data_IF_959129365439
#
_entry.id   IF_959129365439
#
_cell.length_a   1.000
_cell.length_b   1.000
_cell.length_c   1.000
_cell.angle_alpha   90.00
_cell.angle_beta   90.00
_cell.angle_gamma   90.00
#
_symmetry.space_group_name_H-M   'P 1'
#
loop_
_entity.id
_entity.type
_entity.pdbx_description
1 polymer ?
#
# COMPACT_ATOMS: atom_id res chain seq x y z
N UNK A 1 -15.67 -8.48 -29.02
CA UNK A 1 -14.96 -9.16 -28.26
C UNK A 1 -14.58 -8.26 -26.98
N UNK A 2 -13.52 -8.55 -26.01
CA UNK A 2 -13.39 -7.94 -24.78
C UNK A 2 -11.92 -8.07 -24.27
N UNK A 3 -11.52 -6.42 -23.52
CA UNK A 3 -10.27 -6.67 -23.67
C UNK A 3 -10.02 -6.95 -22.28
N UNK A 4 -8.69 -7.72 -22.62
CA UNK A 4 -8.24 -8.36 -20.83
C UNK A 4 -7.41 -7.29 -20.42
N UNK A 5 -7.36 -6.69 -19.20
CA UNK A 5 -6.75 -6.01 -18.77
C UNK A 5 -6.05 -5.95 -17.25
N UNK A 6 -4.77 -5.62 -16.95
CA UNK A 6 -4.66 -5.72 -15.80
C UNK A 6 -4.56 -4.80 -14.36
N UNK A 7 -5.21 -4.63 -13.34
CA UNK A 7 -5.03 -3.69 -12.07
C UNK A 7 -3.53 -3.73 -11.66
N UNK A 8 -3.24 -2.69 -10.88
CA UNK A 8 -2.23 -2.40 -9.89
C UNK A 8 -2.23 -3.48 -9.09
N UNK A 9 -2.69 -4.62 -8.52
CA UNK A 9 -2.97 -5.41 -7.98
C UNK A 9 -2.40 -6.48 -8.28
N UNK A 10 -2.38 -6.86 -9.07
CA UNK A 10 -2.16 -7.72 -10.18
C UNK A 10 -3.31 -9.24 -10.61
N UNK A 11 -4.28 -8.53 -10.46
CA UNK A 11 -5.66 -8.90 -10.86
C UNK A 11 -6.38 -9.12 -12.29
N UNK A 12 -6.88 -9.75 -13.02
CA UNK A 12 -6.81 -9.90 -14.54
C UNK A 12 -8.40 -9.35 -14.78
N UNK A 13 -8.90 -8.52 -15.33
CA UNK A 13 -10.24 -7.86 -15.45
C UNK A 13 -10.39 -7.86 -16.74
N UNK A 14 -11.50 -8.39 -17.46
CA UNK A 14 -12.61 -8.18 -18.58
C UNK A 14 -13.14 -7.42 -19.16
N UNK A 15 -12.69 -6.22 -19.35
CA UNK A 15 -13.69 -5.25 -19.99
C UNK A 15 -14.20 -4.88 -21.12
N UNK A 16 -14.97 -4.49 -21.63
CA UNK A 16 -15.86 -4.63 -22.83
C UNK A 16 -14.77 -3.35 -23.86
N UNK A 17 -14.89 -3.35 -25.03
CA UNK A 17 -14.25 -3.04 -26.04
C UNK A 17 -14.63 -0.99 -26.04
N UNK A 18 -15.75 -0.90 -25.74
CA UNK A 18 -16.09 0.58 -25.65
C UNK A 18 -15.28 1.39 -24.43
N UNK A 19 -14.53 0.66 -23.18
CA UNK A 19 -13.87 1.05 -22.21
C UNK A 19 -12.53 1.01 -22.12
N UNK A 20 -11.99 0.93 -23.52
CA UNK A 20 -10.91 1.00 -23.58
C UNK A 20 -10.34 2.59 -23.90
N UNK A 21 -8.98 2.67 -22.85
CA UNK A 21 -8.89 3.84 -22.51
C UNK A 21 -9.78 4.94 -21.61
N UNK A 22 -10.63 4.71 -21.05
CA UNK A 22 -11.38 5.19 -19.89
C UNK A 22 -10.55 4.54 -18.69
N UNK A 23 -10.97 5.13 -17.63
CA UNK A 23 -10.45 4.83 -16.15
C UNK A 23 -12.02 3.48 -15.47
N UNK A 24 -11.25 2.35 -15.31
CA UNK A 24 -11.79 1.18 -15.07
C UNK A 24 -12.01 1.18 -13.31
N UNK A 25 -12.55 0.25 -12.66
CA UNK A 25 -12.55 -0.29 -11.24
C UNK A 25 -12.67 -1.63 -11.97
N UNK A 26 -11.44 -1.73 -10.39
CA UNK A 26 -11.20 -3.25 -10.35
C UNK A 26 -12.41 -4.03 -9.74
N UNK A 27 -13.21 -5.17 -9.88
CA UNK A 27 -14.40 -5.86 -9.45
C UNK A 27 -13.63 -7.09 -7.91
N UNK A 28 -12.12 -7.13 -7.88
CA UNK A 28 -11.40 -8.03 -6.63
C UNK A 28 -10.98 -6.76 -5.29
N UNK A 29 -10.45 -5.62 -5.91
CA UNK A 29 -10.08 -4.70 -5.14
C UNK A 29 -10.16 -3.47 -4.83
N UNK A 30 -11.03 -3.00 -6.10
CA UNK A 30 -11.36 -1.81 -5.83
C UNK A 30 -10.96 -0.71 -6.65
N UNK A 31 -9.81 -0.84 -6.66
CA UNK A 31 -8.66 -0.20 -7.22
C UNK A 31 -8.87 0.59 -8.52
N UNK A 32 -8.83 1.77 -8.92
CA UNK A 32 -9.19 2.75 -9.44
C UNK A 32 -7.59 2.44 -11.07
N UNK A 33 -8.32 2.10 -11.88
CA UNK A 33 -6.95 1.97 -13.05
C UNK A 33 -7.12 2.41 -14.60
N UNK A 34 -6.33 2.67 -15.21
CA UNK A 34 -6.40 2.88 -16.49
C UNK A 34 -6.64 1.62 -17.52
N UNK A 35 -7.99 1.52 -18.01
CA UNK A 35 -7.75 0.68 -19.32
C UNK A 35 -7.01 0.72 -20.90
N UNK A 36 -6.17 0.22 -20.81
CA UNK A 36 -5.14 0.36 -22.73
C UNK A 36 -5.94 0.89 -23.44
N UNK A 37 -6.44 1.51 -24.06
CA UNK A 37 -6.31 1.89 -25.40
C UNK A 37 -6.45 0.78 -25.99
N UNK A 38 -7.64 -0.08 -26.66
CA UNK A 38 -7.29 -1.19 -27.88
C UNK A 38 -6.27 -0.79 -28.82
N UNK A 39 -5.09 -1.32 -28.57
CA UNK A 39 -4.05 -0.62 -29.46
C UNK A 39 -4.71 -1.52 -30.92
N UNK A 40 -4.63 -0.17 -31.85
CA UNK A 40 -5.09 -0.13 -33.34
C UNK A 40 -4.08 -1.33 -34.00
N UNK A 41 -4.50 -2.49 -33.97
CA UNK A 41 -3.74 -3.41 -34.70
C UNK A 41 -2.48 -2.48 -35.89
N UNK A 42 -1.90 -2.45 -35.63
CA UNK A 42 -0.84 -1.73 -36.28
C UNK A 42 -0.68 -2.16 -37.75
N UNK A 43 -1.56 -2.19 -38.56
CA UNK A 43 -1.18 -1.86 -39.76
C UNK A 43 -0.27 -1.91 -40.48
N UNK A 44 0.09 -2.55 -40.65
CA UNK A 44 1.59 -3.16 -41.03
C UNK A 44 1.86 -1.88 -42.77
N UNK A 45 1.61 -0.78 -42.55
CA UNK A 45 2.17 0.40 -43.08
C UNK A 45 3.87 0.74 -43.31
N UNK A 46 4.12 -0.62 -43.70
CA UNK A 46 5.71 -0.09 -44.35
C UNK A 46 6.23 1.05 -44.86
N UNK A 47 6.64 1.98 -43.75
CA UNK A 47 7.43 3.10 -44.90
C UNK A 47 8.46 3.19 -44.01
N UNK A 48 9.75 2.47 -44.37
CA UNK A 48 10.92 2.49 -43.57
C UNK A 48 11.56 3.89 -43.79
N UNK A 49 11.28 4.72 -42.62
CA UNK A 49 12.00 5.87 -42.22
C UNK A 49 13.17 5.04 -41.73
N UNK A 50 14.82 5.75 -41.97
CA UNK A 50 15.45 5.09 -41.51
C UNK A 50 15.93 5.84 -39.85
N UNK A 51 14.85 5.55 -38.79
CA UNK A 51 15.52 5.85 -37.36
C UNK A 51 16.43 5.07 -37.01
N UNK A 52 17.62 6.63 -36.48
CA UNK A 52 18.91 6.12 -35.99
C UNK A 52 18.62 4.86 -35.29
N UNK A 53 19.74 4.09 -34.89
CA UNK A 53 19.58 2.75 -34.26
C UNK A 53 20.21 3.14 -33.05
N UNK A 54 19.15 3.54 -32.05
CA UNK A 54 19.67 4.30 -31.00
C UNK A 54 21.03 2.60 -30.10
N UNK A 55 22.17 2.62 -30.17
CA UNK A 55 22.86 1.65 -29.29
C UNK A 55 22.06 2.04 -28.45
N UNK A 56 21.48 0.84 -27.85
CA UNK A 56 21.15 0.03 -26.58
C UNK A 56 22.97 0.03 -26.05
N UNK A 57 22.64 0.58 -25.19
CA UNK A 57 23.89 0.45 -23.94
C UNK A 57 24.49 -0.76 -23.57
N UNK A 58 25.23 -1.01 -24.82
CA UNK A 58 25.96 -2.85 -24.11
C UNK A 58 26.44 -3.13 -23.05
N UNK A 59 25.83 -3.54 -22.09
CA UNK A 59 25.84 -3.73 -20.72
C UNK A 59 27.69 -4.25 -20.55
N UNK A 60 28.63 -3.47 -20.02
CA UNK A 60 29.47 -3.63 -19.86
C UNK A 60 29.34 -4.41 -18.54
N UNK A 61 30.53 -5.72 -19.03
CA UNK A 61 31.37 -6.80 -17.73
C UNK A 61 32.17 -5.75 -16.59
N UNK A 62 32.05 -5.07 -16.31
CA UNK A 62 32.82 -4.73 -15.30
C UNK A 62 33.51 -5.27 -14.54
N UNK A 63 34.57 -5.98 -14.86
CA UNK A 63 35.42 -6.64 -14.09
C UNK A 63 35.84 -6.20 -13.22
N UNK A 64 35.76 -7.15 -12.04
CA UNK A 64 35.62 -7.69 -10.43
C UNK A 64 37.23 -7.56 -9.91
N UNK A 65 37.50 -6.25 -9.80
CA UNK A 65 39.34 -6.24 -8.55
C UNK A 65 39.61 -7.49 -8.53
N UNK A 66 40.40 -7.86 -8.34
CA UNK A 66 40.98 -9.41 -7.46
C UNK A 66 41.19 -9.31 -6.07
N UNK A 67 41.04 -8.04 -5.84
CA UNK A 67 41.28 -7.56 -4.30
C UNK A 67 39.83 -7.96 -3.52
N UNK A 68 38.21 -7.31 -4.37
CA UNK A 68 37.21 -7.73 -3.74
C UNK A 68 37.40 -9.06 -4.06
N UNK A 69 37.52 -9.95 -5.00
CA UNK A 69 37.13 -11.47 -4.75
C UNK A 69 37.56 -12.29 -3.93
N UNK A 70 39.18 -11.96 -3.31
CA UNK A 70 39.43 -12.12 -1.70
C UNK A 70 38.77 -12.16 -0.89
N UNK A 71 37.89 -10.85 -1.03
CA UNK A 71 37.15 -10.54 0.52
C UNK A 71 35.89 -11.48 0.42
N UNK A 72 35.02 -12.33 -0.32
CA UNK A 72 33.91 -12.72 0.03
C UNK A 72 34.12 -13.73 0.74
N UNK A 73 33.63 -14.09 1.26
CA UNK A 73 33.44 -14.92 2.37
C UNK A 73 33.01 -16.42 1.34
N UNK A 74 34.23 -17.60 1.68
CA UNK A 74 34.25 -18.62 0.88
C UNK A 74 32.82 -19.38 0.59
N UNK A 75 31.79 -19.71 -0.28
CA UNK A 75 30.51 -19.73 -0.36
C UNK A 75 31.01 -21.26 0.00
N UNK A 76 30.48 -21.55 1.31
CA UNK A 76 30.21 -22.74 1.88
C UNK A 76 28.82 -23.54 0.66
N UNK A 77 29.40 -24.61 0.11
CA UNK A 77 28.95 -25.70 -0.57
C UNK A 77 27.61 -26.06 0.03
N UNK A 78 26.09 -25.34 0.00
CA UNK A 78 24.95 -25.66 0.30
C UNK A 78 25.06 -27.17 -0.34
N UNK A 79 25.12 -28.21 0.47
CA UNK A 79 24.82 -29.91 0.15
C UNK A 79 23.60 -30.01 -0.63
N UNK A 80 23.34 -29.32 -1.82
CA UNK A 80 21.79 -29.51 -2.41
C UNK A 80 21.63 -31.54 -1.88
N UNK A 81 20.85 -32.11 -1.08
CA UNK A 81 20.41 -32.45 -0.37
C UNK A 81 19.24 -32.96 -1.62
N UNK A 82 18.97 -34.18 -2.67
CA UNK A 82 17.97 -34.14 -3.52
C UNK A 82 16.80 -33.74 -2.52
N UNK A 83 16.15 -33.11 -2.60
CA UNK A 83 14.50 -33.01 -1.94
C UNK A 83 13.63 -34.04 -2.88
N UNK A 84 13.34 -35.04 -2.64
CA UNK A 84 12.26 -36.16 -3.36
C UNK A 84 10.65 -36.01 -2.72
N UNK A 85 10.51 -34.84 -4.18
CA UNK A 85 9.10 -34.24 -4.57
C UNK A 85 8.26 -35.14 -4.56
N UNK A 86 7.82 -35.15 -3.07
CA UNK A 86 6.86 -36.43 -3.29
C UNK A 86 5.34 -35.53 -3.16
N UNK A 87 5.07 -35.98 -4.95
CA UNK A 87 3.92 -36.11 -5.43
C UNK A 87 2.51 -35.97 -4.74
N UNK A 88 1.93 -34.75 -4.17
CA UNK A 88 0.75 -35.58 -3.09
C UNK A 88 -0.18 -35.43 -4.69
N UNK A 89 -0.57 -37.09 -4.55
CA UNK A 89 -1.83 -37.44 -5.64
C UNK A 89 -3.02 -37.43 -4.49
N UNK A 90 -3.64 -36.24 -4.12
CA UNK A 90 -4.66 -36.37 -3.90
C UNK A 90 -5.54 -35.04 -3.82
N UNK A 91 -5.76 -34.95 -4.88
CA UNK A 91 -6.86 -33.46 -5.07
C UNK A 91 -7.58 -34.18 -6.65
N UNK A 92 -8.44 -35.32 -6.37
CA UNK A 92 -9.24 -35.60 -7.58
C UNK A 92 -10.24 -36.19 -6.49
N UNK A 93 -10.64 -35.82 -5.98
CA UNK A 93 -12.11 -36.39 -5.40
C UNK A 93 -12.84 -35.21 -4.44
N UNK A 94 -13.64 -34.12 -5.68
CA UNK A 94 -14.75 -33.23 -5.20
C UNK A 94 -15.40 -33.16 -6.38
N UNK A 95 -15.80 -34.52 -7.18
CA UNK A 95 -16.99 -34.49 -7.97
C UNK A 95 -18.12 -34.93 -7.10
N UNK A 96 -19.53 -34.04 -7.42
CA UNK A 96 -20.51 -34.62 -7.03
C UNK A 96 -21.40 -34.03 -5.63
N UNK A 97 -21.31 -32.96 -5.33
CA UNK A 97 -22.88 -32.43 -4.60
C UNK A 97 -22.76 -31.26 -5.48
N UNK A 98 -23.88 -31.45 -6.36
CA UNK A 98 -25.23 -30.19 -6.50
C UNK A 98 -25.84 -29.56 -5.36
N UNK A 99 -26.13 -28.24 -5.08
CA UNK A 99 -26.86 -27.59 -4.55
C UNK A 99 -28.02 -27.39 -4.91
N UNK A 100 -29.38 -28.69 -4.90
CA UNK A 100 -30.46 -28.74 -4.93
C UNK A 100 -30.73 -26.91 -4.41
N UNK A 101 -31.30 -26.53 -5.29
CA UNK A 101 -32.24 -24.87 -5.42
C UNK A 101 -33.49 -25.55 -5.45
N UNK A 102 -33.99 -25.43 -4.19
CA UNK A 102 -35.82 -25.79 -3.84
C UNK A 102 -36.39 -24.57 -4.52
N UNK A 103 -36.97 -24.34 -5.31
CA UNK A 103 -38.20 -23.12 -5.60
C UNK A 103 -39.47 -23.00 -4.76
N UNK A 104 -39.31 -22.27 -3.93
CA UNK A 104 -40.63 -22.79 -3.17
C UNK A 104 -40.56 -21.74 -1.79
N UNK A 105 -40.19 -19.73 -1.71
CA UNK A 105 -40.50 -19.14 -1.22
C UNK A 105 -40.31 -17.60 -2.25
N UNK A 106 -41.40 -18.17 -3.32
CA UNK A 106 -41.91 -16.61 -4.16
C UNK A 106 -43.22 -16.68 -3.80
N UNK A 107 -44.01 -16.77 -3.23
CA UNK A 107 -45.32 -16.45 -2.68
C UNK A 107 -45.53 -16.00 -1.22
N UNK A 108 -44.75 -14.92 -0.87
CA UNK A 108 -45.30 -14.51 0.25
C UNK A 108 -44.53 -12.98 0.66
N UNK A 109 -44.00 -12.30 -0.30
CA UNK A 109 -43.61 -11.16 -0.22
C UNK A 109 -44.52 -9.94 -1.36
N UNK A 110 -45.75 -10.18 -1.55
CA UNK A 110 -47.04 -9.24 -2.65
C UNK A 110 -47.87 -8.51 -1.58
N UNK A 111 -47.78 -8.54 -0.06
CA UNK A 111 -49.00 -8.35 0.79
C UNK A 111 -48.36 -7.21 1.92
N UNK A 112 -47.41 -5.93 1.68
CA UNK A 112 -47.34 -5.10 2.18
C UNK A 112 -47.07 -3.70 2.07
N UNK A 113 -47.97 -3.13 0.61
CA UNK A 113 -48.67 -2.20 -0.03
C UNK A 113 -49.56 -1.51 0.88
N UNK A 114 -49.97 -1.43 2.23
CA UNK A 114 -50.90 -0.01 2.60
C UNK A 114 -50.68 0.18 3.84
N UNK A 115 -50.65 1.83 3.83
CA UNK A 115 -50.72 2.50 5.18
C UNK A 115 -49.47 2.03 5.69
N UNK A 116 -48.89 3.92 5.87
CA UNK A 116 -49.75 5.52 6.19
C UNK A 116 -48.65 6.57 5.58
N UNK A 117 -49.39 7.23 4.77
CA UNK A 117 -49.25 8.46 4.37
C UNK A 117 -49.98 9.15 5.44
N UNK A 118 -49.26 10.30 6.61
CA UNK A 118 -50.06 11.16 7.21
C UNK A 118 -48.63 12.07 7.14
N UNK A 119 -48.31 13.29 6.96
CA UNK A 119 -47.05 14.48 7.05
C UNK A 119 -47.72 15.36 8.42
N UNK A 120 -47.35 14.96 9.24
CA UNK A 120 -47.47 16.58 10.55
C UNK A 120 -46.56 16.76 11.49
N UNK A 121 -46.52 18.05 10.44
CA UNK A 121 -45.47 19.29 11.31
C UNK A 121 -46.21 19.89 12.48
N UNK A 122 -45.46 19.53 13.52
CA UNK A 122 -45.55 20.64 14.88
C UNK A 122 -44.40 21.11 15.70
N UNK A 123 -44.21 22.17 14.89
CA UNK A 123 -43.38 23.36 15.70
C UNK A 123 -43.88 23.58 17.26
N UNK A 124 -43.06 22.92 18.32
CA UNK A 124 -42.95 23.25 19.45
C UNK A 124 -41.93 24.24 20.14
N UNK A 125 -41.91 25.20 20.13
CA UNK A 125 -41.01 25.82 21.51
C UNK A 125 -41.56 25.39 22.69
N UNK A 126 -40.49 25.44 23.42
CA UNK A 126 -40.43 26.15 24.73
C UNK A 126 -39.28 26.95 25.34
N UNK A 127 -39.88 27.83 25.91
CA UNK A 127 -38.78 29.33 26.36
C UNK A 127 -37.91 28.45 27.40
N UNK A 128 -36.97 29.10 27.55
CA UNK A 128 -35.68 29.75 28.41
C UNK A 128 -35.82 29.03 30.20
N UNK A 129 -35.02 28.68 30.73
CA UNK A 129 -34.57 28.17 31.83
C UNK A 129 -33.09 28.70 31.62
N UNK A 130 -33.00 29.62 32.23
CA UNK A 130 -31.75 30.72 32.86
C UNK A 130 -31.56 29.81 34.33
N UNK A 131 -30.46 28.61 34.65
CA UNK A 131 -29.25 28.69 35.22
C UNK A 131 -28.42 28.32 35.19
N UNK A 132 -27.51 29.78 35.35
CA UNK A 132 -25.86 29.47 35.64
C UNK A 132 -25.56 28.43 36.71
N UNK A 133 -24.57 27.76 36.55
CA UNK A 133 -23.56 27.33 37.60
C UNK A 133 -21.51 27.50 36.75
N UNK A 134 -21.37 28.97 37.31
CA UNK A 134 -20.00 29.26 37.25
C UNK A 134 -19.52 27.69 37.89
N UNK A 135 -18.45 26.88 36.72
CA UNK A 135 -17.26 26.07 37.30
C UNK A 135 -16.89 24.82 36.59
N UNK A 136 -15.55 25.12 36.12
CA UNK A 136 -14.77 24.30 36.01
C UNK A 136 -14.97 22.82 34.19
N UNK A 137 -14.93 24.10 33.47
CA UNK A 137 -14.24 23.39 32.15
C UNK A 137 -12.71 21.65 32.72
N UNK A 138 -13.68 20.74 32.34
CA UNK A 138 -12.74 19.46 32.72
C UNK A 138 -12.13 19.01 30.63
N UNK A 139 -11.13 19.75 30.66
CA UNK A 139 -10.14 19.44 29.56
C UNK A 139 -9.79 17.73 29.82
N UNK A 140 -10.43 16.89 29.26
CA UNK A 140 -9.29 15.43 29.11
C UNK A 140 -8.09 15.93 29.08
N UNK A 141 -7.20 16.06 29.96
CA UNK A 141 -5.71 16.60 30.05
C UNK A 141 -5.45 15.47 28.57
N UNK A 142 -4.52 16.52 27.91
CA UNK A 142 -3.52 16.17 27.14
C UNK A 142 -2.53 15.17 27.78
N UNK A 143 -2.38 14.02 27.18
CA UNK A 143 -1.79 12.85 27.39
C UNK A 143 -0.65 13.32 27.13
N UNK A 144 0.21 13.36 28.34
CA UNK A 144 1.80 13.75 28.60
C UNK A 144 2.75 12.71 27.91
N UNK A 145 3.62 13.10 27.18
CA UNK A 145 4.22 12.71 26.48
C UNK A 145 5.46 12.27 27.70
N UNK A 146 5.30 10.88 27.58
CA UNK A 146 6.32 10.19 28.39
C UNK A 146 7.91 11.28 28.33
N UNK A 147 8.06 11.92 29.09
CA UNK A 147 9.55 12.67 29.23
C UNK A 147 10.46 10.94 29.60
N UNK A 148 11.80 10.43 28.04
CA UNK A 148 12.15 9.40 28.46
C UNK A 148 13.64 10.02 28.74
N UNK A 149 14.16 9.69 29.79
CA UNK A 149 15.63 10.27 29.94
C UNK A 149 16.98 9.32 29.36
N UNK A 150 17.44 10.24 28.25
CA UNK A 150 18.42 9.82 26.89
C UNK A 150 19.52 8.94 28.25
N UNK A 151 19.44 7.93 27.28
CA UNK A 151 20.49 6.74 27.48
C UNK A 151 21.80 6.76 26.38
N UNK A 152 22.70 7.66 26.57
CA UNK A 152 24.02 7.75 26.35
C UNK A 152 24.39 6.32 25.38
N UNK A 153 24.53 6.28 24.34
CA UNK A 153 24.71 5.47 23.52
C UNK A 153 26.24 5.94 22.64
N UNK A 154 27.35 5.19 22.71
CA UNK A 154 28.66 5.22 22.51
C UNK A 154 28.98 5.91 20.90
N UNK A 155 29.02 6.72 20.49
CA UNK A 155 29.43 6.76 19.14
C UNK A 155 31.16 6.09 18.64
N UNK A 156 30.47 5.05 18.00
CA UNK A 156 31.60 4.52 17.30
C UNK A 156 31.71 5.07 15.82
N UNK A 157 32.73 5.66 15.69
CA UNK A 157 32.34 6.52 13.83
C UNK A 157 32.72 4.82 12.76
N UNK A 158 31.93 5.40 11.79
CA UNK A 158 32.13 4.10 10.65
C UNK A 158 32.19 5.39 9.58
N UNK A 159 33.65 5.44 9.08
CA UNK A 159 34.03 6.30 7.79
C UNK A 159 33.85 4.88 6.81
N UNK A 160 33.44 5.28 5.24
CA UNK A 160 34.09 5.11 4.38
C UNK A 160 33.05 4.18 3.49
N UNK A 161 32.42 4.90 2.17
CA UNK A 161 32.29 4.29 0.79
C UNK A 161 31.06 3.43 0.58
N UNK A 162 30.03 4.53 0.13
CA UNK A 162 29.00 3.55 -0.55
C UNK A 162 28.25 5.22 -1.79
N UNK A 163 28.38 4.21 -3.27
CA UNK A 163 27.95 4.69 -3.91
C UNK A 163 26.38 5.10 -3.73
N UNK A 164 26.64 6.28 -3.30
CA UNK A 164 24.89 6.59 -2.86
C UNK A 164 23.99 6.78 -4.36
N UNK A 165 23.40 5.81 -4.34
CA UNK A 165 21.81 5.55 -5.02
C UNK A 165 21.48 6.77 -3.92
N UNK A 166 20.51 7.87 -4.72
CA UNK A 166 19.79 8.34 -3.78
C UNK A 166 19.33 7.77 -3.28
N UNK A 167 19.34 8.00 -1.83
CA UNK A 167 18.93 7.50 -0.98
C UNK A 167 17.08 7.81 -0.74
N UNK A 168 16.37 7.12 -0.82
CA UNK A 168 14.80 7.55 -1.14
C UNK A 168 14.28 8.32 -0.01
N UNK A 169 14.59 7.91 1.17
CA UNK A 169 14.70 8.66 2.28
C UNK A 169 14.91 9.77 3.17
N UNK A 170 15.25 11.10 2.46
CA UNK A 170 15.79 11.98 2.97
C UNK A 170 15.48 12.42 4.27
N UNK A 171 14.37 12.22 5.06
CA UNK A 171 13.56 12.66 6.35
C UNK A 171 14.57 11.82 7.30
N UNK A 172 14.84 10.74 6.65
CA UNK A 172 15.15 9.47 8.24
C UNK A 172 16.56 9.59 8.11
N UNK A 173 17.52 9.83 6.74
CA UNK A 173 19.04 10.25 6.65
C UNK A 173 19.39 11.36 7.40
N UNK A 174 18.41 12.92 7.44
CA UNK A 174 19.01 13.87 8.15
C UNK A 174 18.78 13.71 10.15
N UNK A 175 18.50 12.70 10.57
CA UNK A 175 18.42 12.56 11.82
C UNK A 175 18.55 10.97 12.00
N UNK A 176 19.05 9.99 11.61
CA UNK A 176 18.90 8.80 11.75
C UNK A 176 18.54 8.02 13.76
N UNK A 177 18.94 9.01 14.11
CA UNK A 177 19.43 9.12 15.74
C UNK A 177 18.15 8.77 16.73
N UNK A 178 17.11 9.72 16.16
CA UNK A 178 15.71 10.46 16.46
C UNK A 178 15.18 9.01 16.15
N UNK A 179 14.58 8.72 17.44
CA UNK A 179 13.41 7.66 17.33
C UNK A 179 12.22 7.93 16.15
N UNK A 180 11.41 7.33 15.43
CA UNK A 180 10.14 7.13 14.81
C UNK A 180 8.69 6.68 15.71
N UNK A 181 7.95 7.62 15.92
CA UNK A 181 6.74 6.70 16.12
C UNK A 181 5.67 6.70 14.84
N UNK A 182 5.26 4.87 14.54
CA UNK A 182 4.05 5.27 13.37
C UNK A 182 2.78 4.88 13.92
N UNK A 183 1.92 5.37 13.64
CA UNK A 183 0.06 4.78 13.99
C UNK A 183 -0.51 4.29 12.99
N UNK A 184 -0.55 3.03 13.18
CA UNK A 184 -1.49 2.29 11.98
C UNK A 184 -2.96 2.05 12.69
N UNK A 185 -4.11 2.34 12.69
CA UNK A 185 -5.54 1.99 12.93
C UNK A 185 -5.22 2.48 14.38
N UNK A 186 -4.85 3.79 14.41
CA UNK A 186 -4.94 3.80 16.09
C UNK A 186 -4.25 3.39 17.21
N UNK A 187 -3.60 2.37 16.64
CA UNK A 187 -2.20 1.65 17.76
C UNK A 187 -1.00 2.16 16.83
N UNK A 188 -0.24 2.29 17.87
CA UNK A 188 1.14 3.39 17.40
C UNK A 188 2.70 2.10 18.19
N UNK A 189 3.55 2.53 16.81
CA UNK A 189 4.56 1.73 17.80
C UNK A 189 5.79 2.83 17.17
N UNK A 190 7.02 2.71 18.52
CA UNK A 190 8.36 3.12 18.16
C UNK A 190 8.99 2.53 17.36
N UNK A 191 9.55 2.76 16.19
CA UNK A 191 10.94 2.74 15.64
C UNK A 191 12.33 3.23 15.60
N UNK A 192 13.23 2.52 15.82
CA UNK A 192 14.24 3.09 15.13
C UNK A 192 14.56 3.07 13.16
N UNK A 193 15.54 4.16 13.29
CA UNK A 193 15.43 4.42 11.57
C UNK A 193 15.61 3.52 10.92
N UNK A 194 16.23 2.59 11.24
CA UNK A 194 16.85 1.31 10.42
C UNK A 194 14.81 0.43 10.52
N UNK A 195 14.43 0.66 11.53
CA UNK A 195 13.10 -0.22 11.08
C UNK A 195 12.31 0.19 10.59
N UNK A 196 12.32 2.12 10.51
CA UNK A 196 11.41 2.47 9.59
C UNK A 196 11.85 2.66 8.19
N UNK A 197 13.17 2.14 8.13
CA UNK A 197 13.38 2.23 6.45
C UNK A 197 13.16 0.57 6.15
N UNK A 198 13.38 -0.71 7.03
CA UNK A 198 12.58 -1.57 6.42
C UNK A 198 11.40 -1.95 6.15
N UNK A 199 10.04 -0.87 7.16
CA UNK A 199 8.90 -0.61 7.25
C UNK A 199 8.69 -0.31 5.77
N UNK A 200 9.16 0.81 5.21
CA UNK A 200 8.78 1.50 3.97
C UNK A 200 9.12 0.03 3.05
N UNK A 201 10.25 -0.06 2.77
CA UNK A 201 11.14 -1.17 1.76
C UNK A 201 10.06 -2.41 1.45
N UNK A 202 9.50 -2.72 2.88
CA UNK A 202 8.61 -3.58 2.45
C UNK A 202 7.25 -3.41 1.98
N UNK A 203 6.82 -2.16 2.04
CA UNK A 203 5.71 -2.52 1.10
C UNK A 203 4.49 -2.48 1.65
N UNK A 204 4.20 -2.60 3.57
CA UNK A 204 3.49 -2.50 4.01
C UNK A 204 3.15 -0.79 4.38
N UNK A 205 3.48 0.04 4.41
CA UNK A 205 2.87 1.60 4.03
C UNK A 205 1.81 1.18 3.32
N UNK A 206 0.62 2.08 3.72
CA UNK A 206 -0.56 2.40 2.86
C UNK A 206 -0.88 3.85 2.65
N UNK A 207 -0.40 4.70 3.08
CA UNK A 207 -0.41 5.83 2.53
C UNK A 207 -1.53 6.70 3.55
N UNK A 208 -2.00 5.93 4.57
CA UNK A 208 -2.85 6.95 5.71
C UNK A 208 -2.13 6.90 7.05
N UNK A 209 -0.80 6.14 7.31
CA UNK A 209 -0.34 6.05 8.11
C UNK A 209 0.29 7.44 8.56
N UNK A 210 -0.15 7.64 10.33
CA UNK A 210 0.75 9.10 11.24
C UNK A 210 1.99 8.69 11.23
N UNK A 211 2.77 9.36 11.17
CA UNK A 211 4.52 9.44 11.35
C UNK A 211 4.88 10.48 11.97
N UNK A 212 5.41 10.17 13.04
CA UNK A 212 5.90 11.35 14.02
C UNK A 212 7.63 11.47 14.06
N UNK A 213 8.45 12.15 13.70
CA UNK A 213 9.68 12.02 14.69
C UNK A 213 9.97 12.95 15.89
N UNK A 214 10.82 11.98 16.61
CA UNK A 214 11.18 12.59 17.77
C UNK A 214 10.91 14.10 18.18
N UNK A 215 11.58 14.44 17.19
CA UNK A 215 11.64 16.36 16.99
C UNK A 215 10.78 16.81 16.62
N UNK A 216 9.79 16.15 16.08
CA UNK A 216 8.02 16.85 15.78
C UNK A 216 7.36 17.15 16.67
N UNK A 217 6.49 18.44 16.52
CA UNK A 217 5.29 18.70 17.41
C UNK A 217 4.22 18.10 17.29
N UNK A 218 4.26 17.36 16.16
CA UNK A 218 2.44 16.78 15.91
C UNK A 218 3.08 15.64 14.48
N UNK A 219 1.89 14.50 14.65
CA UNK A 219 2.13 13.56 13.80
C UNK A 219 2.13 14.30 12.20
N UNK A 220 2.61 13.69 11.30
CA UNK A 220 2.21 14.04 9.77
C UNK A 220 1.65 12.95 9.12
N UNK A 221 1.28 12.88 7.87
CA UNK A 221 0.71 11.63 7.56
C UNK A 221 1.93 11.41 6.43
N UNK A 222 2.35 10.01 6.33
CA UNK A 222 3.04 9.48 6.25
C UNK A 222 3.59 9.73 4.20
N UNK A 223 2.62 10.52 3.58
CA UNK A 223 2.92 10.72 2.10
C UNK A 223 3.09 12.20 2.35
N UNK A 224 3.18 13.27 3.28
CA UNK A 224 3.93 14.39 3.29
C UNK A 224 5.45 14.14 3.70
N UNK A 225 5.43 13.52 4.38
CA UNK A 225 7.51 12.68 4.80
C UNK A 225 7.87 12.22 3.68
N UNK A 226 6.96 10.90 3.19
CA UNK A 226 7.57 10.24 1.96
C UNK A 226 6.81 10.76 0.93
N UNK A 227 6.99 10.95 0.10
CA UNK A 227 6.14 11.05 -1.05
C UNK A 227 6.49 9.72 -2.33
N UNK A 228 7.23 9.32 -1.43
CA UNK A 228 7.32 8.13 -2.99
C UNK A 228 6.46 7.10 -2.71
N UNK A 229 5.43 7.13 -1.43
CA UNK A 229 4.93 5.94 -1.33
C UNK A 229 3.60 6.44 -1.18
N UNK A 230 3.00 7.52 -1.96
CA UNK A 230 1.83 7.62 -2.66
C UNK A 230 0.79 6.59 -3.48
N UNK A 231 0.07 6.27 -2.57
CA UNK A 231 -0.82 5.23 -3.43
C UNK A 231 -1.71 6.02 -4.86
N UNK A 232 -1.56 7.12 -4.84
CA UNK A 232 -1.98 7.93 -6.14
C UNK A 232 -1.10 8.46 -6.82
N UNK A 233 -0.21 8.88 -6.70
CA UNK A 233 1.20 9.28 -7.16
C UNK A 233 1.26 7.74 -8.44
N UNK A 234 0.55 7.40 -9.41
CA UNK A 234 0.36 6.23 -10.26
C UNK A 234 1.73 6.70 -11.10
N UNK A 235 2.66 5.51 -11.27
CA UNK A 235 4.23 5.99 -12.32
C UNK A 235 2.54 5.41 -13.32
#
# INVERSE_FOLDING_TARGET
MGIVSFCPNGHRVKVKDHLAGRKGICPRCGSRFRIPAAAQPALAAGTAAPVAVALMPAARIVSFDAVLAAGLPPALALSAEPVKQERPAQIEQAAAAQPQVTPEVEEQVAAAVEQAIVPDAQAVVPAEHSVAPAAQAVVPAEDAWPAFEHGDVPAAEVELLADHECSTYAAIEQDPQLPWYVAIDGAGRWLAADAMRQWLDSGQATGDEQVCRGDWKSGKKIYEVFPEINPGAGW
#
